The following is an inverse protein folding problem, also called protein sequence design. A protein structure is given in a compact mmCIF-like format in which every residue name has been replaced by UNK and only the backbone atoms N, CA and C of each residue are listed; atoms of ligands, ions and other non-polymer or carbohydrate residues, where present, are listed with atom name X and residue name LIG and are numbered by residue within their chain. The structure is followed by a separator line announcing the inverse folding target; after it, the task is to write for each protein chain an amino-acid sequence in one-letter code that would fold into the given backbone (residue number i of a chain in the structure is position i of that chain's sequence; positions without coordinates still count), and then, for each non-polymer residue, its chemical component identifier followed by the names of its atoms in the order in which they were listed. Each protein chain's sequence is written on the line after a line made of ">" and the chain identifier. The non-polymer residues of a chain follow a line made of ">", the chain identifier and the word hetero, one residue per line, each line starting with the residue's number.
data_IF_563008771201
#
_entry.id   IF_563008771201
#
_cell.length_a   1.000
_cell.length_b   1.000
_cell.length_c   1.000
_cell.angle_alpha   90.00
_cell.angle_beta   90.00
_cell.angle_gamma   90.00
#
_symmetry.space_group_name_H-M   'P 1'
#
loop_
_entity.id
_entity.type
_entity.pdbx_description
1 polymer ?
#
# COMPACT_ATOMS: atom_id res chain seq x y z
N UNK A 1 -20.70 -36.09 -21.68
CA UNK A 1 -20.14 -35.22 -20.05
C UNK A 1 -19.60 -33.89 -20.81
N UNK A 2 -19.96 -32.93 -19.35
CA UNK A 2 -19.18 -31.66 -19.67
C UNK A 2 -18.01 -31.66 -19.08
N UNK A 3 -17.18 -31.39 -19.71
CA UNK A 3 -15.96 -31.15 -18.82
C UNK A 3 -15.87 -29.56 -18.18
N UNK A 4 -16.09 -29.47 -17.08
CA UNK A 4 -16.11 -28.13 -16.07
C UNK A 4 -14.32 -27.65 -16.25
N UNK A 5 -13.97 -26.87 -17.28
CA UNK A 5 -12.63 -26.28 -16.90
C UNK A 5 -12.69 -25.39 -15.56
N UNK A 6 -11.63 -25.77 -14.58
CA UNK A 6 -11.44 -25.43 -13.09
C UNK A 6 -10.68 -24.42 -13.63
N UNK A 7 -11.77 -23.10 -13.45
CA UNK A 7 -11.15 -22.03 -14.35
C UNK A 7 -10.14 -21.01 -12.84
N UNK A 8 -9.02 -21.13 -13.22
CA UNK A 8 -8.35 -20.52 -12.88
C UNK A 8 -8.10 -18.94 -12.24
N UNK A 9 -9.67 -18.73 -11.50
CA UNK A 9 -9.66 -17.55 -10.78
C UNK A 9 -9.03 -17.32 -9.34
N UNK A 10 -8.96 -16.14 -8.93
CA UNK A 10 -8.42 -16.04 -7.58
C UNK A 10 -9.88 -15.72 -6.78
N UNK A 11 -9.79 -16.66 -5.63
CA UNK A 11 -11.44 -16.64 -4.61
C UNK A 11 -11.04 -16.14 -3.24
N UNK A 12 -9.84 -15.85 -2.86
CA UNK A 12 -9.87 -14.85 -2.05
C UNK A 12 -8.10 -14.61 -1.68
N UNK A 13 -7.78 -13.49 -0.88
CA UNK A 13 -6.48 -13.65 -0.35
C UNK A 13 -6.41 -13.36 0.87
N UNK A 14 -4.95 -13.40 1.56
CA UNK A 14 -4.40 -12.33 2.39
C UNK A 14 -3.55 -11.60 2.47
N UNK A 15 -3.56 -10.58 3.74
CA UNK A 15 -2.28 -9.90 3.53
C UNK A 15 -1.38 -10.06 4.89
N UNK A 16 -0.15 -9.98 4.66
CA UNK A 16 0.47 -9.55 6.00
C UNK A 16 1.57 -8.46 5.76
N UNK A 17 1.91 -8.16 6.58
CA UNK A 17 3.07 -7.49 6.91
C UNK A 17 3.86 -6.98 7.98
N UNK A 18 5.10 -6.30 7.74
CA UNK A 18 6.36 -6.73 8.92
C UNK A 18 6.49 -4.70 9.37
N UNK A 19 6.20 -4.91 10.64
CA UNK A 19 6.31 -4.03 11.46
C UNK A 19 7.41 -3.45 11.80
N UNK A 20 8.38 -2.72 10.84
CA UNK A 20 9.77 -2.45 11.17
C UNK A 20 9.79 -1.99 12.79
N UNK A 21 9.36 -1.37 13.15
CA UNK A 21 9.35 -0.67 14.16
C UNK A 21 9.50 -0.67 15.33
N UNK A 22 8.81 -2.38 15.76
CA UNK A 22 8.56 -3.25 16.56
C UNK A 22 9.73 -4.08 16.33
N UNK A 23 10.22 -4.49 15.37
CA UNK A 23 11.06 -5.26 15.21
C UNK A 23 12.16 -4.73 15.35
N UNK A 24 12.81 -3.12 14.88
CA UNK A 24 13.81 -2.57 15.41
C UNK A 24 13.93 -2.62 17.51
N UNK A 25 13.09 -2.74 17.55
CA UNK A 25 12.26 -2.32 19.15
C UNK A 25 13.32 -3.62 20.11
N UNK A 26 12.79 -4.89 19.10
CA UNK A 26 13.07 -6.22 19.91
C UNK A 26 13.07 -7.07 18.24
N UNK A 27 14.87 -7.20 18.09
CA UNK A 27 15.67 -7.73 17.10
C UNK A 27 15.74 -9.45 17.03
N UNK A 28 15.59 -9.67 18.32
CA UNK A 28 16.05 -10.75 18.17
C UNK A 28 14.26 -11.78 18.47
N UNK A 29 13.53 -11.14 18.00
CA UNK A 29 12.10 -12.11 17.64
C UNK A 29 11.32 -10.97 16.45
N UNK A 30 11.63 -10.63 15.44
CA UNK A 30 11.03 -10.29 14.24
C UNK A 30 9.73 -11.44 13.89
N UNK A 31 8.30 -10.65 14.29
CA UNK A 31 7.52 -11.15 14.32
C UNK A 31 6.65 -10.70 12.97
N UNK A 32 6.02 -11.75 12.01
CA UNK A 32 4.92 -10.94 11.06
C UNK A 32 3.69 -10.78 11.55
N UNK A 33 3.10 -10.04 10.98
CA UNK A 33 1.63 -9.55 11.96
C UNK A 33 0.63 -9.86 10.12
N UNK A 34 -0.47 -10.42 10.11
CA UNK A 34 -1.68 -10.52 9.42
C UNK A 34 -1.87 -8.96 9.69
N UNK A 35 -2.43 -8.37 8.09
CA UNK A 35 -3.31 -7.66 7.94
C UNK A 35 -4.21 -7.86 8.10
N UNK A 36 -4.96 -8.65 6.95
CA UNK A 36 -6.48 -8.80 7.32
C UNK A 36 -6.13 -10.42 6.79
N UNK A 37 -7.06 -11.59 6.98
CA UNK A 37 -7.04 -13.57 6.41
C UNK A 37 -7.35 -13.27 5.55
N UNK A 38 -8.59 -12.36 5.11
CA UNK A 38 -9.64 -12.48 3.93
C UNK A 38 -10.12 -11.50 3.37
N UNK A 39 -9.51 -11.22 1.81
CA UNK A 39 -9.65 -9.80 1.57
C UNK A 39 -11.20 -9.48 1.50
N UNK A 40 -11.93 -10.63 0.96
CA UNK A 40 -13.66 -10.69 1.06
C UNK A 40 -14.27 -10.41 2.25
N UNK A 41 -13.58 -10.81 3.18
CA UNK A 41 -14.40 -10.29 4.94
C UNK A 41 -13.54 -8.98 4.95
N UNK A 42 -12.66 -8.38 4.62
CA UNK A 42 -12.32 -7.22 4.98
C UNK A 42 -12.90 -5.49 4.19
N UNK A 43 -13.08 -6.09 3.21
CA UNK A 43 -14.06 -5.40 2.34
C UNK A 43 -15.16 -5.40 1.84
N UNK A 44 -15.58 -6.86 2.09
CA UNK A 44 -17.44 -7.04 1.80
C UNK A 44 -17.32 -7.52 0.69
N UNK A 45 -16.74 -8.87 0.05
CA UNK A 45 -16.56 -9.42 -1.65
C UNK A 45 -17.30 -10.03 -1.15
N UNK A 46 -17.62 -10.32 -2.28
CA UNK A 46 -18.30 -11.83 -2.54
C UNK A 46 -17.20 -12.91 -3.53
N UNK A 47 -16.77 -12.23 -4.12
CA UNK A 47 -15.43 -12.69 -4.92
C UNK A 47 -15.03 -12.21 -5.67
N UNK A 48 -13.48 -12.62 -6.30
CA UNK A 48 -12.83 -11.73 -6.75
C UNK A 48 -12.78 -11.50 -8.05
N UNK A 49 -13.94 -11.29 -8.80
CA UNK A 49 -14.36 -10.86 -9.88
C UNK A 49 -14.04 -9.28 -10.45
N UNK A 50 -13.84 -8.78 -11.45
CA UNK A 50 -13.78 -7.68 -11.54
C UNK A 50 -14.98 -6.25 -10.81
N UNK A 51 -16.31 -7.42 -10.83
CA UNK A 51 -17.23 -6.14 -10.95
C UNK A 51 -16.96 -6.33 -9.46
N UNK A 52 -17.22 -6.80 -8.20
CA UNK A 52 -17.02 -6.79 -6.90
C UNK A 52 -15.85 -5.71 -6.38
N UNK A 53 -14.93 -5.55 -7.09
CA UNK A 53 -14.18 -4.81 -6.84
C UNK A 53 -14.66 -2.93 -7.06
N UNK A 54 -15.11 -3.26 -8.12
CA UNK A 54 -15.74 -2.02 -9.28
C UNK A 54 -16.63 -1.38 -7.73
N UNK A 55 -17.64 -2.20 -7.34
CA UNK A 55 -18.65 -2.09 -6.93
C UNK A 55 -18.44 -1.46 -4.93
N UNK A 56 -17.12 -2.32 -4.50
CA UNK A 56 -16.32 -1.79 -3.38
C UNK A 56 -15.88 -0.57 -3.52
N UNK A 57 -15.14 -0.29 -4.88
CA UNK A 57 -14.35 1.59 -5.17
C UNK A 57 -16.00 2.29 -5.19
N UNK A 58 -17.35 2.01 -6.03
CA UNK A 58 -18.29 2.47 -5.76
C UNK A 58 -19.07 2.71 -4.36
N UNK A 59 -18.94 1.79 -3.20
CA UNK A 59 -19.60 2.28 -1.50
C UNK A 59 -18.44 3.10 -1.13
N UNK A 60 -17.18 3.25 -1.36
CA UNK A 60 -15.95 4.66 -1.08
C UNK A 60 -16.77 5.91 -1.41
N UNK A 61 -17.16 6.09 -1.76
CA UNK A 61 -18.05 7.35 -2.07
C UNK A 61 -18.28 7.82 -1.21
N UNK A 62 -19.41 6.87 -0.52
CA UNK A 62 -20.58 7.73 1.01
C UNK A 62 -19.58 6.70 2.18
N UNK A 63 -18.96 6.04 2.24
CA UNK A 63 -18.53 4.86 2.99
C UNK A 63 -17.71 5.49 3.28
N UNK A 64 -17.37 6.68 4.35
CA UNK A 64 -15.81 6.87 4.90
C UNK A 64 -15.00 5.75 5.93
N UNK A 65 -15.37 5.08 6.42
CA UNK A 65 -15.01 3.44 7.58
C UNK A 65 -14.49 2.57 6.62
N UNK A 66 -15.03 2.43 5.26
CA UNK A 66 -14.45 1.23 4.37
C UNK A 66 -13.63 2.64 3.37
N UNK A 67 -13.24 3.27 3.08
CA UNK A 67 -12.42 4.22 2.43
C UNK A 67 -11.11 4.30 3.27
N UNK A 68 -11.50 5.02 4.83
CA UNK A 68 -10.15 4.76 5.60
C UNK A 68 -9.48 3.47 6.32
N UNK A 69 -10.39 2.67 5.67
CA UNK A 69 -10.01 1.24 5.81
C UNK A 69 -8.81 0.92 4.98
N UNK A 70 -9.75 0.79 3.53
CA UNK A 70 -8.81 0.95 2.35
C UNK A 70 -7.24 1.22 2.27
N UNK A 71 -7.60 2.65 2.72
CA UNK A 71 -6.27 3.86 2.50
C UNK A 71 -5.08 3.39 3.32
N UNK A 72 -5.63 3.02 4.66
CA UNK A 72 -4.73 2.15 6.31
C UNK A 72 -4.03 0.74 5.59
N UNK A 73 -4.92 0.43 4.88
CA UNK A 73 -4.09 -1.42 4.39
C UNK A 73 -3.41 -0.92 3.51
N UNK A 74 -3.96 0.36 2.39
CA UNK A 74 -2.75 -0.17 1.34
C UNK A 74 -1.44 0.20 1.67
N UNK A 75 -1.04 1.02 3.09
CA UNK A 75 -0.14 1.36 3.26
C UNK A 75 0.72 0.37 4.47
N UNK A 76 -0.16 -0.78 4.59
CA UNK A 76 0.13 -1.90 5.77
C UNK A 76 0.46 -1.39 6.72
N UNK A 77 -0.98 -0.28 7.10
CA UNK A 77 -0.87 0.43 8.53
C UNK A 77 0.43 1.34 8.90
N UNK A 78 1.07 1.63 7.84
CA UNK A 78 2.44 2.47 8.14
C UNK A 78 1.68 3.98 8.57
N UNK A 79 2.22 4.60 9.19
CA UNK A 79 2.12 5.94 9.99
C UNK A 79 3.04 6.83 9.02
N UNK A 80 3.93 6.26 8.64
CA UNK A 80 4.62 7.29 8.44
C UNK A 80 4.67 7.64 6.49
N UNK A 81 4.54 6.67 6.07
CA UNK A 81 3.54 6.69 4.71
C UNK A 81 2.69 7.45 3.94
N UNK A 82 2.03 8.46 4.50
CA UNK A 82 1.05 9.14 3.51
C UNK A 82 0.09 9.14 4.03
N UNK A 83 -0.34 8.38 5.39
CA UNK A 83 -1.54 8.61 5.94
C UNK A 83 -2.00 9.53 6.83
N UNK A 84 -2.42 10.65 6.30
CA UNK A 84 -1.96 12.10 6.74
C UNK A 84 -3.91 12.30 6.43
N UNK A 85 -4.21 13.53 6.80
CA UNK A 85 -5.64 13.45 6.72
C UNK A 85 -6.06 13.64 5.39
N UNK A 86 -7.20 13.31 4.63
CA UNK A 86 -8.08 12.85 3.35
C UNK A 86 -8.93 13.81 3.49
N UNK A 87 -9.04 14.53 2.58
CA UNK A 87 -10.40 15.52 2.23
C UNK A 87 -11.15 15.03 0.46
N UNK A 88 -12.21 15.43 0.70
CA UNK A 88 -12.78 14.94 -0.31
C UNK A 88 -12.28 14.65 -1.57
N UNK A 89 -11.39 16.07 -2.04
CA UNK A 89 -10.45 15.71 -3.24
C UNK A 89 -9.14 14.17 -3.09
N UNK A 90 -8.62 14.56 -2.04
CA UNK A 90 -8.25 13.55 -1.89
C UNK A 90 -8.59 11.82 -1.88
N UNK A 91 -9.88 11.75 -1.66
CA UNK A 91 -11.01 10.64 -2.03
C UNK A 91 -10.65 10.62 -2.95
N UNK A 92 -11.54 11.07 -3.94
CA UNK A 92 -11.52 11.46 -5.14
C UNK A 92 -10.34 10.87 -6.39
N UNK A 93 -9.07 11.24 -5.90
CA UNK A 93 -7.92 10.76 -6.20
C UNK A 93 -7.91 9.30 -6.12
N UNK A 94 -7.79 8.94 -5.01
CA UNK A 94 -7.66 7.58 -4.53
C UNK A 94 -8.40 6.75 -5.34
N UNK A 95 -9.90 7.28 -5.34
CA UNK A 95 -10.79 6.36 -5.96
C UNK A 95 -10.35 5.58 -7.49
N UNK A 96 -10.25 6.72 -7.80
CA UNK A 96 -9.85 7.23 -9.80
C UNK A 96 -8.90 6.34 -9.75
N UNK A 97 -7.56 6.01 -8.65
CA UNK A 97 -6.28 5.65 -8.77
C UNK A 97 -6.79 4.05 -8.74
N UNK A 98 -7.74 3.49 -8.12
CA UNK A 98 -8.45 2.17 -7.80
C UNK A 98 -8.83 1.55 -9.28
N UNK A 99 -9.50 2.72 -10.00
CA UNK A 99 -9.81 2.95 -11.23
C UNK A 99 -9.73 2.48 -12.35
N UNK A 100 -8.49 3.47 -12.73
CA UNK A 100 -7.33 3.47 -13.72
C UNK A 100 -5.71 2.44 -13.90
N UNK A 101 -6.35 1.39 -14.80
CA UNK A 101 -4.67 0.93 -15.65
C UNK A 101 -4.27 1.46 -16.28
N UNK A 102 -4.60 2.64 -16.80
CA UNK A 102 -3.83 3.44 -17.76
C UNK A 102 -4.01 5.22 -17.34
N UNK A 103 -3.23 5.67 -17.72
CA UNK A 103 -3.24 7.12 -17.62
C UNK A 103 -4.08 8.24 -18.27
N UNK A 104 -5.59 7.65 -18.83
CA UNK A 104 -6.33 7.95 -19.03
C UNK A 104 -7.90 8.31 -17.90
N UNK A 105 -8.00 9.41 -18.18
CA UNK A 105 -9.17 10.38 -16.70
C UNK A 105 -10.26 10.10 -17.45
N UNK A 106 -10.67 9.43 -18.27
CA UNK A 106 -11.79 8.82 -18.58
C UNK A 106 -12.94 8.28 -17.66
N UNK A 107 -12.40 7.14 -16.93
CA UNK A 107 -12.67 6.41 -15.73
C UNK A 107 -13.24 6.56 -14.28
N UNK A 108 -13.06 8.55 -14.52
CA UNK A 108 -13.47 9.59 -13.30
C UNK A 108 -13.63 10.28 -13.51
N UNK A 109 -14.76 10.44 -14.60
CA UNK A 109 -15.60 11.63 -15.09
C UNK A 109 -16.37 11.63 -14.11
N UNK A 110 -16.95 10.80 -13.49
CA UNK A 110 -17.94 10.98 -12.23
C UNK A 110 -17.73 11.33 -11.27
N UNK A 111 -16.59 11.05 -10.73
CA UNK A 111 -15.70 11.91 -9.60
C UNK A 111 -15.17 13.22 -9.53
N UNK A 112 -15.99 14.14 -10.27
CA UNK A 112 -15.84 15.87 -10.74
C UNK A 112 -14.93 16.16 -11.00
N UNK A 113 -13.72 15.86 -11.96
CA UNK A 113 -13.38 16.18 -12.96
C UNK A 113 -11.88 17.04 -12.68
N UNK A 114 -11.62 17.08 -11.29
CA UNK A 114 -10.28 17.88 -10.90
C UNK A 114 -9.67 17.02 -10.30
N UNK A 115 -8.99 15.95 -9.86
CA UNK A 115 -8.25 15.48 -9.06
C UNK A 115 -7.08 16.40 -8.50
N UNK A 116 -7.45 16.44 -7.07
CA UNK A 116 -6.00 16.91 -6.66
C UNK A 116 -4.72 16.51 -7.64
N UNK A 117 -3.64 16.97 -7.78
CA UNK A 117 -2.26 16.91 -8.52
C UNK A 117 -1.84 15.81 -7.45
N UNK A 118 -1.14 14.59 -8.00
CA UNK A 118 -0.58 13.83 -7.21
C UNK A 118 -0.25 14.53 -6.17
N UNK A 119 -0.17 14.18 -5.04
CA UNK A 119 0.63 15.44 -3.73
C UNK A 119 2.04 14.97 -4.24
N UNK A 120 2.41 16.07 -4.57
CA UNK A 120 4.03 16.02 -5.10
C UNK A 120 5.02 15.97 -4.30
N UNK A 121 4.14 15.66 -2.87
CA UNK A 121 5.14 15.05 -1.78
C UNK A 121 6.09 13.60 -2.27
N UNK A 122 6.34 13.38 -3.39
CA UNK A 122 7.87 13.76 -3.79
C UNK A 122 8.15 14.77 -3.05
N UNK A 123 8.65 14.57 -1.24
CA UNK A 123 9.31 15.51 -0.86
C UNK A 123 10.90 15.38 -1.53
N UNK A 124 11.28 16.12 -1.97
CA UNK A 124 12.59 16.39 -2.71
C UNK A 124 13.69 15.69 -1.82
N UNK A 125 13.75 14.34 -1.78
CA UNK A 125 14.36 13.38 -0.92
C UNK A 125 15.97 14.51 -0.82
N UNK A 126 16.11 15.63 -0.33
CA UNK A 126 17.50 16.33 0.55
C UNK A 126 18.15 14.52 0.06
N UNK A 127 19.57 14.75 -0.30
CA UNK A 127 19.92 13.82 -0.46
C UNK A 127 20.74 13.68 1.09
N UNK A 128 20.83 12.13 1.50
CA UNK A 128 21.32 12.08 2.82
C UNK A 128 22.99 12.74 3.02
N UNK A 129 23.54 12.03 1.99
CA UNK A 129 25.09 12.99 1.85
C UNK A 129 24.91 13.85 0.58
N UNK A 130 25.88 14.95 0.94
CA UNK A 130 25.95 15.91 0.70
C UNK A 130 27.10 15.65 -0.95
N UNK A 131 27.89 14.75 -0.91
CA UNK A 131 28.94 14.93 -1.18
C UNK A 131 29.48 13.37 -1.65
N UNK A 132 30.67 12.76 -2.41
CA UNK A 132 31.01 11.72 -2.71
C UNK A 132 32.22 11.29 -1.54
N UNK A 133 32.19 12.42 -0.57
CA UNK A 133 33.53 11.63 0.28
C UNK A 133 32.43 11.32 1.96
N UNK A 134 31.41 12.24 2.06
CA UNK A 134 30.58 11.74 2.80
C UNK A 134 29.50 9.92 2.67
N UNK A 135 29.47 9.87 1.45
CA UNK A 135 29.02 8.49 0.93
C UNK A 135 29.84 7.53 1.17
N UNK A 136 31.33 7.86 0.83
CA UNK A 136 32.54 6.63 0.98
C UNK A 136 32.94 6.49 2.06
N UNK A 137 33.14 7.72 3.06
CA UNK A 137 33.07 7.57 4.68
C UNK A 137 32.12 6.42 5.22
N UNK A 138 30.26 6.96 4.86
CA UNK A 138 28.81 6.20 5.26
C UNK A 138 29.87 4.75 4.65
N UNK A 139 29.80 3.94 3.69
CA UNK A 139 30.03 2.76 2.98
C UNK A 139 31.23 2.35 3.80
N UNK A 140 31.94 3.15 4.01
CA UNK A 140 33.64 2.42 4.98
C UNK A 140 32.63 2.37 6.08
N UNK A 141 32.43 3.14 6.88
CA UNK A 141 31.65 2.21 8.35
C UNK A 141 30.78 1.58 8.43
N UNK A 142 29.66 1.42 7.31
CA UNK A 142 29.01 0.62 7.15
C UNK A 142 29.30 -0.80 6.51
N UNK A 143 30.89 -1.15 6.01
CA UNK A 143 31.34 -2.50 6.06
C UNK A 143 31.78 -2.66 6.71
N UNK A 144 32.74 -2.14 7.85
CA UNK A 144 33.02 -2.74 9.18
C UNK A 144 32.07 -2.75 10.40
N UNK A 145 30.98 -2.47 10.28
CA UNK A 145 29.55 -2.30 11.16
C UNK A 145 29.11 -3.63 11.11
N UNK A 146 29.04 -4.06 9.39
CA UNK A 146 28.01 -5.24 8.68
C UNK A 146 29.27 -5.90 8.89
N UNK A 147 30.61 -6.19 8.70
CA UNK A 147 31.36 -7.24 8.73
C UNK A 147 31.55 -8.04 10.23
N UNK A 148 30.77 -6.98 11.35
CA UNK A 148 31.20 -7.64 12.64
C UNK A 148 29.75 -7.76 13.07
N UNK A 149 28.61 -7.85 12.08
CA UNK A 149 27.24 -7.90 12.43
C UNK A 149 26.72 -9.50 12.17
N UNK A 150 26.45 -9.82 14.04
CA UNK A 150 26.46 -11.49 14.13
C UNK A 150 24.98 -11.89 13.90
N UNK A 151 24.47 -11.43 12.81
CA UNK A 151 22.98 -11.27 12.62
C UNK A 151 22.74 -12.95 12.21
N UNK A 152 22.28 -13.98 13.50
CA UNK A 152 21.77 -15.17 13.01
C UNK A 152 20.50 -15.62 12.11
N UNK A 153 21.52 -16.35 11.19
CA UNK A 153 20.43 -16.97 9.65
C UNK A 153 19.75 -18.19 10.28
#
# INVERSE_FOLDING_TARGET
>A
MQFLVAQLQVIDFEEWYFNITEADSNPSNPMWKQLYASVNQEYGLKSQVPSEWNNMIERMKTDDALFEKYRKNYYRRSKYDGVGSCDSNCRKGWMCNARKMHHSQKLCADLGGEQAKRSTYRKSIKPVFRNKQEIMKFYAKWRTTRANDKCPI
#
